data_IF_822925492142
#
_entry.id   IF_822925492142
#
_cell.length_a   1.000
_cell.length_b   1.000
_cell.length_c   1.000
_cell.angle_alpha   90.00
_cell.angle_beta   90.00
_cell.angle_gamma   90.00
#
_symmetry.space_group_name_H-M   'P 1'
#
loop_
_entity.id
_entity.type
_entity.pdbx_description
1 polymer ?
#
# COMPACT_ATOMS: atom_id res chain seq x y z
N UNK A 1 -6.07 -8.88 -0.85
CA UNK A 1 -6.31 -10.39 -0.82
C UNK A 1 -6.33 -10.84 -2.06
N UNK A 2 -7.02 -10.41 -3.26
CA UNK A 2 -7.78 -10.74 -4.31
C UNK A 2 -7.20 -11.26 -5.01
N UNK A 3 -7.36 -12.46 -5.91
CA UNK A 3 -6.98 -13.30 -7.00
C UNK A 3 -5.82 -12.36 -7.73
N UNK A 4 -4.81 -12.87 -8.11
CA UNK A 4 -3.29 -11.93 -8.89
C UNK A 4 -2.49 -11.41 -7.96
N UNK A 5 -2.99 -11.17 -6.45
CA UNK A 5 -2.41 -10.40 -5.65
C UNK A 5 -1.20 -11.21 -4.83
N UNK A 6 0.40 -10.77 -4.66
CA UNK A 6 0.95 -11.39 -3.94
C UNK A 6 0.77 -12.05 -2.50
N UNK A 7 -0.01 -11.55 -1.38
CA UNK A 7 -0.54 -11.93 -0.78
C UNK A 7 -1.14 -13.18 -1.05
N UNK A 8 -2.62 -13.16 -1.94
CA UNK A 8 -3.29 -14.47 -2.35
C UNK A 8 -2.14 -15.34 -3.17
N UNK A 9 -1.23 -15.44 -3.81
CA UNK A 9 -0.34 -15.83 -4.59
C UNK A 9 0.62 -16.85 -3.15
N UNK A 10 0.85 -15.91 -2.18
CA UNK A 10 1.59 -16.61 -0.97
C UNK A 10 0.39 -17.65 0.01
N UNK A 11 -0.40 -17.10 0.50
CA UNK A 11 -1.50 -18.11 0.98
C UNK A 11 -1.68 -19.47 0.70
N UNK A 12 -1.99 -19.07 -0.90
CA UNK A 12 -2.22 -20.19 -1.96
C UNK A 12 -1.63 -21.49 -2.07
N UNK A 13 -0.45 -20.81 -1.92
CA UNK A 13 0.63 -21.70 -1.85
C UNK A 13 0.90 -22.70 -0.64
N UNK A 14 0.33 -22.20 0.26
CA UNK A 14 0.40 -22.61 1.93
C UNK A 14 -0.83 -23.23 1.83
N UNK A 15 -1.89 -23.53 0.65
CA UNK A 15 -3.36 -23.77 1.37
C UNK A 15 -4.30 -22.91 2.43
N UNK A 16 -3.83 -21.70 2.75
CA UNK A 16 -4.67 -20.92 3.75
C UNK A 16 -5.89 -20.28 2.57
N UNK A 17 -5.82 -20.02 1.41
CA UNK A 17 -6.68 -19.74 1.13
C UNK A 17 -7.96 -20.52 0.87
N UNK A 18 -8.39 -21.75 1.70
CA UNK A 18 -9.46 -22.39 2.02
C UNK A 18 -9.65 -22.91 2.87
N UNK A 19 -8.54 -21.98 3.83
CA UNK A 19 -8.92 -23.26 5.42
C UNK A 19 -9.13 -22.62 6.15
N UNK A 20 -8.55 -20.97 5.97
CA UNK A 20 -8.83 -19.89 7.01
C UNK A 20 -9.74 -18.73 6.03
N UNK A 21 -10.44 -18.56 7.15
CA UNK A 21 -11.63 -17.54 6.66
C UNK A 21 -11.45 -16.40 6.79
N UNK A 22 -11.52 -15.34 5.46
CA UNK A 22 -11.24 -14.25 4.98
C UNK A 22 -12.17 -13.69 4.88
N UNK A 23 -12.64 -12.60 5.14
CA UNK A 23 -13.43 -11.23 4.79
C UNK A 23 -12.77 -9.97 4.64
N UNK A 24 -13.42 -10.03 2.93
CA UNK A 24 -13.28 -8.43 2.93
C UNK A 24 -13.74 -6.93 3.29
N UNK A 25 -12.93 -6.49 3.24
CA UNK A 25 -13.83 -5.33 3.92
C UNK A 25 -14.01 -4.34 3.02
N UNK A 26 -14.63 -3.28 3.55
CA UNK A 26 -15.56 -2.41 3.12
C UNK A 26 -14.59 -1.35 1.76
N UNK A 27 -15.09 -0.73 0.84
CA UNK A 27 -14.42 -0.53 -0.10
C UNK A 27 -13.58 0.78 0.75
N UNK A 28 -14.33 1.87 1.83
CA UNK A 28 -13.53 2.90 2.80
C UNK A 28 -12.91 2.06 4.03
N UNK A 29 -12.35 1.44 3.85
CA UNK A 29 -12.16 0.35 5.22
C UNK A 29 -11.54 1.22 6.29
N UNK A 30 -10.67 2.02 6.34
CA UNK A 30 -9.68 3.09 6.45
C UNK A 30 -9.74 4.18 6.81
N UNK A 31 -9.39 4.76 7.70
CA UNK A 31 -9.36 6.42 7.76
C UNK A 31 -8.46 7.11 8.67
N UNK A 32 -8.13 8.35 7.93
CA UNK A 32 -6.86 8.87 8.44
C UNK A 32 -7.79 10.40 9.49
N UNK A 33 -7.94 10.91 10.79
CA UNK A 33 -8.23 11.65 11.36
C UNK A 33 -7.33 12.38 11.81
N UNK A 34 -7.47 13.91 11.63
CA UNK A 34 -6.60 15.26 12.22
C UNK A 34 -7.13 15.94 12.81
N UNK A 35 -6.13 16.58 13.92
CA UNK A 35 -6.77 17.05 15.19
C UNK A 35 -7.59 17.99 14.92
N UNK A 36 -8.01 19.08 13.89
CA UNK A 36 -8.69 20.12 13.31
C UNK A 36 -9.87 19.21 12.95
N UNK A 37 -10.16 18.05 13.16
CA UNK A 37 -11.37 16.83 13.05
C UNK A 37 -11.94 16.85 11.47
N UNK A 38 -10.81 17.31 10.67
CA UNK A 38 -10.96 16.61 9.12
C UNK A 38 -10.29 14.97 8.97
N UNK A 39 -11.31 14.55 8.27
CA UNK A 39 -11.03 13.01 7.64
C UNK A 39 -11.00 12.55 6.65
N UNK A 40 -10.04 11.74 6.41
CA UNK A 40 -9.72 11.39 5.03
C UNK A 40 -10.02 9.81 4.64
N UNK A 41 -10.88 9.55 3.97
CA UNK A 41 -11.08 7.84 3.99
C UNK A 41 -9.88 7.23 2.82
N UNK A 42 -9.45 6.40 3.14
CA UNK A 42 -8.25 5.28 2.41
C UNK A 42 -9.30 4.03 1.59
N UNK A 43 -9.74 4.31 0.15
CA UNK A 43 -10.60 3.80 -0.59
C UNK A 43 -9.39 2.70 -1.17
N UNK A 44 -10.55 1.23 -1.57
CA UNK A 44 -9.42 0.24 -2.21
C UNK A 44 -9.93 0.54 -3.87
N UNK A 45 -8.86 0.58 -4.21
CA UNK A 45 -8.30 0.37 -5.68
C UNK A 45 -8.24 1.82 -5.98
N UNK A 46 -6.55 2.22 -6.70
CA UNK A 46 -6.01 3.16 -7.07
C UNK A 46 -7.04 4.25 -7.91
N UNK A 47 -8.03 3.18 -8.65
CA UNK A 47 -8.76 4.99 -9.19
C UNK A 47 -10.03 5.39 -8.45
N UNK A 48 -10.27 4.38 -6.98
CA UNK A 48 -11.04 5.08 -5.95
C UNK A 48 -10.30 5.78 -5.23
N UNK A 49 -8.90 5.79 -4.83
CA UNK A 49 -7.96 6.42 -4.06
C UNK A 49 -7.42 7.40 -4.59
N UNK A 50 -7.32 7.55 -6.10
CA UNK A 50 -7.10 8.86 -6.71
C UNK A 50 -8.87 9.74 -6.65
N UNK A 51 -9.73 9.16 -6.86
CA UNK A 51 -10.66 10.09 -6.93
C UNK A 51 -11.31 10.58 -5.64
N UNK A 52 -11.33 9.92 -4.22
CA UNK A 52 -11.52 10.30 -3.29
C UNK A 52 -10.43 11.62 -2.87
N UNK A 53 -9.00 11.37 -2.88
CA UNK A 53 -7.97 12.14 -2.92
C UNK A 53 -8.75 13.35 -3.64
N UNK A 54 -8.32 13.46 -4.95
CA UNK A 54 -8.75 14.45 -5.65
C UNK A 54 -10.11 15.51 -5.35
N UNK A 55 -10.88 14.94 -4.76
CA UNK A 55 -12.34 15.23 -3.98
C UNK A 55 -11.68 16.02 -3.15
N UNK A 56 -11.06 15.63 -2.25
CA UNK A 56 -10.76 16.49 -1.10
C UNK A 56 -9.35 17.40 -1.34
N UNK A 57 -9.00 17.43 -2.28
CA UNK A 57 -7.38 18.26 -2.60
C UNK A 57 -7.80 18.33 -4.33
N UNK A 58 -8.72 19.09 -4.37
CA UNK A 58 -8.90 19.32 -6.19
C UNK A 58 -7.60 19.69 -6.78
N UNK A 59 -6.59 20.96 -6.17
CA UNK A 59 -5.66 21.72 -6.35
C UNK A 59 -3.98 20.28 -6.53
N UNK A 60 -4.61 19.58 -6.06
CA UNK A 60 -3.06 18.73 -5.52
C UNK A 60 -3.58 17.53 -6.61
N UNK A 61 -4.46 17.74 -7.70
CA UNK A 61 -5.03 16.49 -8.45
C UNK A 61 -3.44 15.47 -9.24
N UNK A 62 -2.41 16.93 -9.74
CA UNK A 62 -1.08 15.98 -10.91
C UNK A 62 -0.15 15.49 -9.49
N UNK A 63 -0.14 15.58 -8.54
CA UNK A 63 0.63 15.10 -7.44
C UNK A 63 -0.07 13.77 -7.22
N UNK A 64 -1.39 13.69 -7.00
CA UNK A 64 -1.78 12.58 -6.49
C UNK A 64 -1.65 11.59 -7.55
N UNK A 65 -2.09 12.22 -8.82
CA UNK A 65 -1.40 10.56 -9.97
C UNK A 65 -0.31 10.61 -10.35
N UNK A 66 0.73 11.48 -10.06
CA UNK A 66 1.82 11.18 -10.00
C UNK A 66 2.31 10.34 -9.00
N UNK A 67 1.48 10.61 -7.51
CA UNK A 67 2.15 9.57 -6.60
C UNK A 67 1.97 8.03 -6.58
N UNK A 68 0.63 8.05 -7.29
CA UNK A 68 -0.32 6.51 -7.93
C UNK A 68 0.81 5.72 -9.13
N UNK A 69 0.96 6.68 -10.25
CA UNK A 69 1.64 6.05 -11.38
C UNK A 69 3.26 5.64 -10.57
N UNK A 70 3.91 6.70 -9.64
CA UNK A 70 5.40 6.10 -9.21
C UNK A 70 4.94 4.83 -8.81
N UNK A 71 4.59 5.15 -7.05
CA UNK A 71 3.87 3.49 -6.50
C UNK A 71 3.69 2.03 -7.73
N UNK A 72 2.82 2.60 -8.62
CA UNK A 72 2.51 1.14 -9.48
C UNK A 72 3.75 0.90 -10.45
N UNK A 73 4.40 1.98 -10.83
CA UNK A 73 5.61 1.51 -11.65
C UNK A 73 6.81 0.98 -10.65
N UNK A 74 6.85 1.21 -8.98
CA UNK A 74 8.01 1.09 -8.12
C UNK A 74 7.60 -0.93 -8.16
N UNK A 75 6.23 -0.65 -7.81
CA UNK A 75 6.09 -2.16 -7.65
C UNK A 75 6.02 -3.14 -9.06
N UNK A 76 6.35 -2.66 -10.10
CA UNK A 76 6.08 -3.55 -11.35
C UNK A 76 8.21 -3.98 -11.53
N UNK A 77 8.62 -3.36 -10.43
CA UNK A 77 9.93 -3.32 -10.74
C UNK A 77 10.37 -4.41 -9.62
N UNK A 78 9.52 -4.69 -8.10
CA UNK A 78 9.60 -5.99 -7.46
C UNK A 78 8.39 -6.78 -7.75
N UNK A 79 8.62 -7.39 -8.50
CA UNK A 79 7.41 -8.36 -8.59
C UNK A 79 7.01 -9.93 -7.59
N UNK A 80 6.55 -9.33 -6.19
CA UNK A 80 6.50 -10.45 -5.15
C UNK A 80 5.64 -11.39 -5.33
N UNK A 81 4.60 -11.29 -6.05
CA UNK A 81 3.45 -12.17 -6.59
C UNK A 81 4.03 -13.02 -7.42
N UNK A 82 5.27 -12.93 -8.32
CA UNK A 82 5.77 -14.20 -9.48
C UNK A 82 6.36 -15.29 -8.53
N UNK A 83 6.84 -15.57 -7.30
CA UNK A 83 7.36 -16.50 -6.42
C UNK A 83 8.53 -16.74 -7.01
N UNK A 84 9.23 -16.24 -7.84
CA UNK A 84 10.33 -16.72 -8.83
C UNK A 84 11.52 -16.14 -8.14
N UNK A 85 12.61 -16.90 -8.19
CA UNK A 85 13.67 -16.77 -7.55
C UNK A 85 14.58 -16.33 -8.81
N UNK A 86 14.20 -15.51 -9.47
CA UNK A 86 14.44 -14.76 -10.66
C UNK A 86 15.77 -14.06 -9.94
N UNK A 87 17.08 -13.83 -10.98
CA UNK A 87 18.03 -12.60 -10.62
C UNK A 87 16.91 -11.52 -11.01
N UNK A 88 16.82 -10.49 -9.65
CA UNK A 88 16.23 -9.69 -9.87
C UNK A 88 16.93 -8.63 -10.17
N UNK A 89 17.11 -8.03 -11.36
CA UNK A 89 17.66 -6.67 -12.64
C UNK A 89 17.30 -5.54 -11.58
N UNK A 90 18.16 -5.30 -10.95
CA UNK A 90 18.68 -4.46 -9.66
C UNK A 90 19.00 -2.91 -9.91
N UNK A 91 18.75 -3.00 -11.56
CA UNK A 91 19.15 -1.73 -12.39
C UNK A 91 18.30 -0.57 -11.62
N UNK A 92 17.76 -0.45 -10.90
CA UNK A 92 16.67 0.44 -10.55
C UNK A 92 17.13 1.38 -9.30
N UNK A 93 18.52 1.63 -9.35
CA UNK A 93 19.11 2.03 -8.17
C UNK A 93 18.67 2.84 -7.80
N UNK A 94 18.22 4.04 -8.41
CA UNK A 94 17.64 5.52 -7.71
C UNK A 94 16.28 4.49 -7.04
N UNK A 95 15.77 4.05 -6.89
CA UNK A 95 14.04 3.44 -6.24
C UNK A 95 14.88 3.03 -4.96
N UNK A 96 16.14 2.51 -5.06
CA UNK A 96 16.46 2.27 -3.61
C UNK A 96 16.94 2.96 -2.79
N UNK A 97 17.46 3.93 -3.51
CA UNK A 97 18.30 5.13 -2.54
C UNK A 97 16.95 6.65 -2.36
N UNK A 98 16.55 6.28 -3.38
CA UNK A 98 15.69 7.34 -2.69
C UNK A 98 14.45 7.39 -1.68
N UNK A 99 14.25 8.29 -0.18
CA UNK A 99 13.71 7.88 0.86
C UNK A 99 11.94 8.70 0.27
N UNK A 100 10.90 7.86 1.46
CA UNK A 100 9.56 7.69 1.00
C UNK A 100 9.27 9.54 1.41
N UNK A 101 9.94 10.00 2.40
CA UNK A 101 9.89 11.05 2.55
C UNK A 101 10.30 12.36 1.60
N UNK A 102 11.53 11.82 0.94
CA UNK A 102 12.27 13.25 -0.20
C UNK A 102 11.32 12.93 -1.53
N UNK A 103 10.38 11.73 -1.71
CA UNK A 103 9.48 11.46 -2.52
C UNK A 103 7.86 11.87 -2.34
N UNK A 104 7.32 12.26 -1.62
CA UNK A 104 6.19 12.67 -0.17
C UNK A 104 6.45 14.58 -1.06
N UNK A 105 7.38 15.02 -0.55
CA UNK A 105 7.97 16.27 0.00
C UNK A 105 8.09 16.56 -1.37
N UNK A 106 8.89 15.89 -2.65
CA UNK A 106 8.91 16.34 -3.90
C UNK A 106 7.59 16.73 -4.60
N UNK A 107 6.76 16.00 -4.17
CA UNK A 107 5.27 16.30 -5.02
C UNK A 107 4.36 16.87 -4.87
N UNK A 108 4.29 17.43 -3.49
CA UNK A 108 3.72 18.79 -3.18
C UNK A 108 3.85 19.25 -1.98
N UNK A 109 3.43 20.59 -1.73
CA UNK A 109 3.75 21.57 -0.78
C UNK A 109 2.75 21.66 0.57
N UNK A 110 1.66 21.08 0.29
CA UNK A 110 0.01 20.99 0.79
C UNK A 110 0.51 20.06 1.94
N UNK A 111 0.99 20.27 3.09
CA UNK A 111 1.28 19.43 4.31
C UNK A 111 0.40 18.53 4.66
N UNK A 112 -0.71 18.70 4.67
CA UNK A 112 -1.68 17.50 5.03
C UNK A 112 -2.04 16.42 3.91
N UNK A 113 -1.73 16.74 3.04
CA UNK A 113 -1.66 15.85 1.31
C UNK A 113 -0.55 15.14 1.91
N UNK A 114 0.94 15.32 2.23
CA UNK A 114 1.66 14.86 2.70
C UNK A 114 1.54 13.68 4.21
N UNK A 115 1.04 14.20 4.79
CA UNK A 115 0.49 13.77 6.10
C UNK A 115 -0.07 12.39 5.90
N UNK A 116 -1.16 12.66 5.10
CA UNK A 116 -2.42 11.67 4.21
C UNK A 116 -1.35 10.50 3.35
N UNK A 117 -0.93 11.06 2.54
CA UNK A 117 0.00 10.43 1.34
C UNK A 117 1.41 9.10 2.76
N UNK A 118 1.51 9.92 3.44
CA UNK A 118 2.40 9.37 4.55
C UNK A 118 1.76 8.27 4.98
N UNK A 119 0.52 8.32 5.71
CA UNK A 119 -0.59 8.12 6.65
C UNK A 119 -0.26 6.51 6.99
N UNK A 120 0.12 5.66 5.86
CA UNK A 120 0.55 3.85 5.44
C UNK A 120 1.91 3.65 6.42
N UNK A 121 2.87 4.53 6.91
CA UNK A 121 4.08 4.50 7.58
C UNK A 121 3.93 3.54 8.83
N UNK A 122 3.23 3.37 9.08
CA UNK A 122 2.49 2.56 10.20
C UNK A 122 2.96 1.38 10.15
N UNK A 123 2.19 0.43 8.94
CA UNK A 123 2.07 -0.82 8.84
C UNK A 123 3.49 -0.98 8.69
N UNK A 124 4.93 -0.43 8.40
CA UNK A 124 6.01 -1.23 7.91
C UNK A 124 7.15 -0.54 9.06
N UNK A 125 6.51 -0.12 10.27
CA UNK A 125 7.30 0.81 11.48
C UNK A 125 8.18 2.05 10.17
N UNK A 126 8.33 2.38 9.43
CA UNK A 126 9.32 3.13 8.48
C UNK A 126 9.40 4.42 9.45
N UNK A 127 10.55 5.22 9.45
CA UNK A 127 11.22 6.43 9.93
C UNK A 127 11.18 7.15 8.65
N UNK A 128 10.60 8.52 8.55
CA UNK A 128 10.34 9.48 7.44
C UNK A 128 11.60 10.09 7.18
N UNK A 129 12.51 9.36 7.79
CA UNK A 129 14.23 9.66 6.99
C UNK A 129 14.51 8.44 6.47
N UNK A 130 14.11 7.88 7.13
CA UNK A 130 15.37 6.26 7.00
C UNK A 130 14.26 5.59 5.62
N UNK A 131 13.05 5.29 5.49
CA UNK A 131 12.35 4.63 4.87
C UNK A 131 11.84 4.39 3.73
N UNK A 132 13.14 3.38 2.39
CA UNK A 132 12.45 3.70 1.05
C UNK A 132 11.75 3.72 0.43
N UNK A 133 11.52 4.40 -0.56
CA UNK A 133 10.66 4.40 -1.15
C UNK A 133 10.05 3.29 -1.75
N UNK A 134 10.80 2.71 -2.49
CA UNK A 134 9.91 0.83 -2.81
C UNK A 134 9.59 0.21 -1.56
N UNK A 135 10.14 0.36 -0.39
CA UNK A 135 9.14 -0.55 0.84
C UNK A 135 7.87 0.14 1.24
N UNK A 136 8.02 1.77 1.03
CA UNK A 136 6.34 2.61 1.19
C UNK A 136 5.70 2.37 -0.14
N UNK A 137 6.27 1.85 -1.70
CA UNK A 137 5.47 1.73 -2.26
C UNK A 137 5.10 0.08 -2.51
N UNK A 138 5.72 -1.06 -2.30
CA UNK A 138 5.00 -2.26 -1.86
C UNK A 138 4.02 -2.29 -0.87
N UNK A 139 4.10 -1.87 0.32
CA UNK A 139 3.18 -2.04 0.78
C UNK A 139 1.74 -0.98 0.82
N UNK A 140 1.81 0.32 0.55
CA UNK A 140 0.80 1.04 0.14
C UNK A 140 0.26 0.52 -1.34
N UNK A 141 0.41 0.00 -2.12
CA UNK A 141 0.10 -0.95 -3.21
C UNK A 141 -1.06 -1.89 -2.69
N UNK A 142 0.18 -2.87 -1.79
CA UNK A 142 -0.86 -3.78 -1.35
C UNK A 142 -2.15 -3.46 -0.54
N UNK A 143 -2.12 -2.01 -0.02
CA UNK A 143 -2.93 -2.03 1.10
C UNK A 143 -3.99 -0.91 -0.23
N UNK A 144 -3.93 -0.31 -0.46
CA UNK A 144 -4.67 0.03 -1.61
C UNK A 144 -5.58 -1.25 -2.84
N UNK A 145 -4.74 -1.89 -2.73
CA UNK A 145 -5.55 -2.79 -3.54
C UNK A 145 -6.61 -3.59 -3.34
N UNK A 146 -6.22 -3.99 -2.03
CA UNK A 146 -7.37 -4.59 -1.14
C UNK A 146 -7.27 -4.95 -0.07
N UNK A 147 -8.23 -4.61 1.02
CA UNK A 147 -8.07 -4.92 2.62
C UNK A 147 -9.37 -6.80 2.96
N UNK A 148 -8.42 -7.03 3.83
CA UNK A 148 -9.34 -8.57 4.06
C UNK A 148 -8.51 -8.13 6.06
N UNK A 149 -10.10 -9.14 6.70
CA UNK A 149 -9.63 -9.22 7.42
C UNK A 149 -9.60 -10.96 8.14
N UNK A 150 -8.86 -11.69 8.81
CA UNK A 150 -9.44 -13.18 9.31
C UNK A 150 -10.73 -12.91 10.42
N UNK A 151 -11.57 -13.94 9.78
CA UNK A 151 -12.37 -13.67 10.81
C UNK A 151 -11.83 -14.69 12.15
N UNK A 152 -12.31 -14.68 13.40
CA UNK A 152 -11.78 -15.72 14.38
C UNK A 152 -10.13 -15.30 14.91
N UNK A 153 -9.96 -14.20 14.39
CA UNK A 153 -8.78 -13.67 14.41
C UNK A 153 -7.34 -14.83 13.77
N UNK A 154 -6.44 -13.94 13.52
CA UNK A 154 -4.97 -14.11 12.88
C UNK A 154 -4.30 -15.51 13.24
N UNK A 155 -4.51 -16.42 14.60
CA UNK A 155 -4.19 -17.83 15.10
C UNK A 155 -4.76 -18.74 14.23
N UNK A 156 -5.53 -18.21 13.54
CA UNK A 156 -5.99 -19.94 12.47
C UNK A 156 -4.77 -19.81 11.51
N UNK A 157 -4.07 -19.00 10.41
CA UNK A 157 -2.70 -19.26 10.14
C UNK A 157 -1.83 -20.00 10.58
N UNK A 158 -1.71 -19.52 11.85
CA UNK A 158 -0.62 -20.60 12.66
C UNK A 158 -1.34 -21.85 12.72
N UNK A 159 -2.32 -22.20 13.13
CA UNK A 159 -3.09 -23.65 13.35
C UNK A 159 -2.75 -24.40 12.21
N UNK A 160 -2.78 -23.70 10.75
CA UNK A 160 -2.69 -24.18 9.58
C UNK A 160 -1.82 -24.46 9.14
N UNK A 161 -0.68 -24.12 9.79
CA UNK A 161 0.82 -24.28 9.00
C UNK A 161 1.21 -25.05 10.38
N UNK A 162 0.77 -25.06 11.47
CA UNK A 162 1.38 -26.41 12.41
C UNK A 162 1.32 -27.72 12.24
#
# INVERSE_FOLDING_TARGET
MDEGQALHSYFKYFGLTETVKWKKMDAEFDQISFDDGSVFHHASSWSEFEKTLIADFPEEADAIRSYSAAIQKAVKTFPLDELKFSELDHTDSELLDLSAKAFIDGLTQNEKLRAVLAGSNLLYAGSAEKCPFYVHALVSNGYVLSAYKCLDGGSQIAKELA
#
